data_IF_512552253841
#
_entry.id   IF_512552253841
#
_cell.length_a   1.000
_cell.length_b   1.000
_cell.length_c   1.000
_cell.angle_alpha   90.00
_cell.angle_beta   90.00
_cell.angle_gamma   90.00
#
_symmetry.space_group_name_H-M   'P 1'
#
loop_
_entity.id
_entity.type
_entity.pdbx_description
1 polymer ?
#
# COMPACT_ATOMS: atom_id res chain seq x y z
N UNK A 1 -21.92 18.44 -6.31
CA UNK A 1 -22.41 16.87 -6.63
C UNK A 1 -20.89 15.91 -5.70
N UNK A 2 -21.44 15.18 -4.95
CA UNK A 2 -21.07 14.28 -3.86
C UNK A 2 -20.95 12.15 -4.35
N UNK A 3 -19.81 12.40 -5.04
CA UNK A 3 -19.86 10.66 -5.37
C UNK A 3 -19.53 9.71 -4.58
N UNK A 4 -19.64 8.88 -3.95
CA UNK A 4 -18.39 7.76 -3.39
C UNK A 4 -18.56 6.30 -4.60
N UNK A 5 -17.29 6.25 -3.79
CA UNK A 5 -16.96 4.65 -4.50
C UNK A 5 -16.59 3.92 -3.80
N UNK A 6 -16.98 2.70 -3.67
CA UNK A 6 -15.77 1.53 -2.80
C UNK A 6 -15.71 0.26 -4.34
N UNK A 7 -14.38 0.21 -4.16
CA UNK A 7 -13.30 -0.83 -5.53
C UNK A 7 -12.81 -1.79 -4.32
N UNK A 8 -13.63 -2.53 -4.55
CA UNK A 8 -12.65 -4.26 -4.24
C UNK A 8 -11.41 -4.30 -5.16
N UNK A 9 -10.19 -4.33 -4.71
CA UNK A 9 -8.66 -5.49 -5.72
C UNK A 9 -8.36 -6.64 -5.38
N UNK A 10 -7.97 -7.43 -5.87
CA UNK A 10 -7.71 -8.57 -5.96
C UNK A 10 -5.87 -8.60 -6.85
N UNK A 11 -4.85 -8.66 -5.93
CA UNK A 11 -3.30 -8.92 -6.71
C UNK A 11 -2.56 -10.23 -6.51
N UNK A 12 -1.89 -10.48 -7.44
CA UNK A 12 -1.21 -11.60 -7.38
C UNK A 12 0.40 -11.08 -7.68
N UNK A 13 1.67 -11.26 -7.42
CA UNK A 13 2.86 -11.02 -7.73
C UNK A 13 3.51 -12.14 -7.55
N UNK A 14 4.33 -12.48 -8.78
CA UNK A 14 5.42 -13.86 -8.78
C UNK A 14 6.47 -12.52 -9.20
N UNK A 15 7.73 -12.92 -7.98
CA UNK A 15 8.65 -12.16 -8.15
C UNK A 15 9.63 -13.33 -8.10
N UNK A 16 10.81 -13.24 -9.37
CA UNK A 16 11.67 -14.21 -9.58
C UNK A 16 13.06 -13.77 -8.93
N UNK A 17 13.76 -13.78 -8.40
CA UNK A 17 15.33 -13.33 -7.72
C UNK A 17 16.47 -14.54 -7.88
N UNK A 18 17.51 -13.70 -8.26
CA UNK A 18 18.89 -14.76 -8.42
C UNK A 18 19.14 -15.22 -7.30
N UNK A 19 18.66 -14.88 -6.32
CA UNK A 19 18.61 -15.80 -4.75
C UNK A 19 17.70 -16.35 -4.56
N UNK A 20 16.72 -17.69 -4.68
CA UNK A 20 15.66 -18.62 -4.71
C UNK A 20 15.10 -18.00 -3.31
N UNK A 21 15.61 -18.22 -2.14
CA UNK A 21 15.22 -17.61 -0.68
C UNK A 21 14.14 -16.04 -1.09
N UNK A 22 14.66 -14.85 -2.21
CA UNK A 22 14.15 -13.89 -1.89
C UNK A 22 13.00 -14.06 -3.21
N UNK A 23 12.94 -15.14 -3.71
CA UNK A 23 11.55 -15.31 -4.77
C UNK A 23 10.53 -15.96 -3.81
N UNK A 24 9.28 -15.35 -4.40
CA UNK A 24 8.19 -15.72 -3.93
C UNK A 24 6.97 -15.35 -4.65
N UNK A 25 5.83 -16.01 -4.13
CA UNK A 25 4.59 -15.88 -4.35
C UNK A 25 3.95 -15.03 -3.59
N UNK A 26 2.82 -13.88 -4.16
CA UNK A 26 2.57 -13.05 -2.95
C UNK A 26 0.73 -12.80 -3.55
N UNK A 27 -0.28 -12.98 -2.79
CA UNK A 27 -1.45 -12.61 -2.98
C UNK A 27 -1.73 -11.64 -2.08
N UNK A 28 -3.02 -10.50 -2.54
CA UNK A 28 -3.31 -9.41 -1.78
C UNK A 28 -4.82 -9.18 -2.20
N UNK A 29 -5.67 -8.58 -1.41
CA UNK A 29 -7.22 -8.26 -1.22
C UNK A 29 -7.10 -6.86 -0.58
N UNK A 30 -7.17 -5.92 -1.00
CA UNK A 30 -7.56 -4.27 -1.13
C UNK A 30 -9.24 -3.84 -1.24
N UNK A 31 -9.97 -3.27 -0.35
CA UNK A 31 -10.82 -2.68 -0.42
C UNK A 31 -10.60 -1.51 -0.32
N UNK A 32 -10.73 -0.67 -1.25
CA UNK A 32 -10.66 1.01 -1.46
C UNK A 32 -12.01 1.99 -1.45
N UNK A 33 -12.45 2.64 -0.32
CA UNK A 33 -13.25 3.70 -0.66
C UNK A 33 -13.01 5.28 -1.09
N UNK A 34 -13.00 5.74 -1.73
CA UNK A 34 -13.24 7.24 -2.36
C UNK A 34 -14.58 7.90 -1.97
N UNK A 35 -14.08 9.08 -2.05
CA UNK A 35 -14.98 10.56 -1.70
C UNK A 35 -14.41 11.39 -2.35
N UNK A 36 -15.59 11.88 -3.38
CA UNK A 36 -15.08 12.85 -3.71
C UNK A 36 -16.04 14.37 -3.49
N UNK A 37 -15.87 15.48 -2.88
CA UNK A 37 -16.38 16.50 -3.15
C UNK A 37 -16.15 17.78 -3.18
N UNK A 38 -16.53 18.51 -4.05
CA UNK A 38 -16.04 19.62 -4.54
C UNK A 38 -14.72 19.69 -5.23
N UNK A 39 -14.20 20.18 -4.17
CA UNK A 39 -12.20 20.34 -4.72
C UNK A 39 -11.58 19.36 -4.06
N UNK A 40 -12.19 18.33 -3.26
CA UNK A 40 -12.20 17.66 -1.99
C UNK A 40 -11.53 16.06 -2.56
N UNK A 41 -10.83 15.34 -2.81
CA UNK A 41 -10.99 14.05 -2.85
C UNK A 41 -9.94 13.00 -1.72
N UNK A 42 -11.30 12.29 -1.18
CA UNK A 42 -10.10 11.36 0.22
C UNK A 42 -10.51 9.83 -0.58
N UNK A 43 -9.22 9.17 -0.45
CA UNK A 43 -9.14 7.46 -0.36
C UNK A 43 -8.73 6.82 0.79
N UNK A 44 -9.11 5.73 1.29
CA UNK A 44 -9.39 5.21 2.31
C UNK A 44 -8.95 3.57 1.77
N UNK A 45 -8.05 2.52 1.40
CA UNK A 45 -7.58 1.61 1.51
C UNK A 45 -6.90 1.15 2.34
N UNK A 46 -7.89 -0.27 2.90
CA UNK A 46 -7.44 -1.14 3.46
C UNK A 46 -6.69 -2.55 3.19
N UNK A 47 -6.18 -3.19 3.16
CA UNK A 47 -5.16 -4.28 2.73
C UNK A 47 -5.05 -5.25 3.63
N UNK A 48 -4.90 -6.24 2.90
CA UNK A 48 -4.19 -7.87 3.46
C UNK A 48 -3.39 -8.42 2.61
N UNK A 49 -2.58 -8.68 2.83
CA UNK A 49 -1.18 -9.21 1.61
C UNK A 49 -0.38 -11.06 2.27
N UNK A 50 -0.54 -12.04 1.48
CA UNK A 50 0.26 -13.28 1.77
C UNK A 50 1.48 -13.16 1.05
N UNK A 51 2.50 -13.59 1.63
CA UNK A 51 3.97 -13.55 0.67
C UNK A 51 4.47 -15.00 1.19
N UNK A 52 4.18 -15.89 0.41
CA UNK A 52 5.16 -16.99 0.69
C UNK A 52 6.23 -17.44 -0.48
N UNK A 53 7.91 -17.29 0.11
CA UNK A 53 9.04 -17.06 -0.42
C UNK A 53 9.23 -19.06 -0.98
N UNK A 54 10.13 -19.33 -2.15
CA UNK A 54 10.18 -20.08 -2.18
C UNK A 54 11.26 -20.78 -1.89
N UNK A 55 11.98 -20.98 -1.26
CA UNK A 55 13.49 -21.31 -0.77
C UNK A 55 13.77 -20.82 0.82
N UNK A 56 14.23 -21.97 1.63
CA UNK A 56 14.42 -21.66 2.64
C UNK A 56 15.97 -20.91 2.74
N UNK A 57 16.26 -20.11 3.49
CA UNK A 57 17.31 -19.30 3.90
C UNK A 57 18.40 -19.94 4.30
N UNK A 58 19.65 -19.77 4.10
CA UNK A 58 20.85 -20.28 4.69
C UNK A 58 21.29 -20.17 5.59
N UNK A 59 20.54 -19.37 6.45
CA UNK A 59 20.62 -18.68 8.01
C UNK A 59 19.76 -19.38 8.93
N UNK A 60 18.80 -19.80 8.32
CA UNK A 60 17.45 -19.83 9.07
C UNK A 60 17.18 -21.16 8.66
N UNK A 61 17.44 -21.58 7.99
CA UNK A 61 16.93 -22.99 7.39
C UNK A 61 15.37 -23.43 7.46
N UNK A 62 15.03 -22.22 7.35
CA UNK A 62 13.09 -21.95 7.07
C UNK A 62 13.11 -21.44 6.35
N UNK A 63 12.00 -21.95 4.99
CA UNK A 63 11.49 -20.73 4.29
C UNK A 63 10.18 -19.98 5.10
N UNK A 64 10.77 -18.41 4.60
CA UNK A 64 9.77 -17.54 5.31
C UNK A 64 8.50 -17.57 4.26
N UNK A 65 7.05 -17.10 5.43
CA UNK A 65 6.02 -16.75 4.97
C UNK A 65 6.10 -15.51 5.63
N UNK A 66 4.89 -14.56 5.12
CA UNK A 66 4.97 -13.40 5.78
C UNK A 66 3.24 -12.98 5.59
N UNK A 67 2.71 -12.26 6.63
CA UNK A 67 1.48 -12.19 6.76
C UNK A 67 1.40 -10.35 7.06
N UNK A 68 0.67 -9.76 5.99
CA UNK A 68 0.89 -7.80 6.10
C UNK A 68 -0.52 -7.63 6.01
N UNK A 69 -0.67 -6.79 7.34
CA UNK A 69 -2.12 -5.82 7.71
C UNK A 69 -1.53 -4.89 7.09
N UNK A 70 -2.43 -3.81 6.34
CA UNK A 70 -2.15 -2.10 5.59
C UNK A 70 -3.20 -1.01 5.70
N UNK A 71 -3.05 -0.42 6.38
CA UNK A 71 -4.17 1.19 6.04
C UNK A 71 -3.43 2.24 5.84
N UNK A 72 -4.43 2.58 4.79
CA UNK A 72 -3.24 4.03 4.21
C UNK A 72 -4.45 5.27 3.65
N UNK A 73 -4.23 6.09 3.90
CA UNK A 73 -4.94 7.22 3.50
C UNK A 73 -4.48 8.29 2.94
N UNK A 74 -5.12 8.75 1.19
CA UNK A 74 -4.95 9.35 0.70
C UNK A 74 -5.57 10.75 0.35
N UNK A 75 -5.10 12.17 0.62
CA UNK A 75 -6.03 13.33 0.32
C UNK A 75 -5.53 14.05 -0.50
N UNK A 76 -6.32 14.72 -1.85
CA UNK A 76 -6.18 15.73 -2.37
C UNK A 76 -6.97 16.81 -2.45
N UNK A 77 -6.34 18.32 -2.50
CA UNK A 77 -6.96 19.38 -2.09
C UNK A 77 -6.80 20.13 -3.48
N UNK A 78 -7.46 19.94 -4.54
CA UNK A 78 -7.81 20.40 -5.97
C UNK A 78 -7.74 21.97 -5.73
N UNK A 79 -7.14 22.98 -6.78
CA UNK A 79 -6.72 24.44 -6.94
C UNK A 79 -6.64 25.13 -5.72
N UNK A 80 -5.65 24.46 -4.63
CA UNK A 80 -5.35 25.26 -3.26
C UNK A 80 -4.59 26.38 -3.39
N UNK A 81 -5.33 27.16 -2.51
CA UNK A 81 -5.22 28.61 -2.64
C UNK A 81 -5.73 29.83 -4.20
N UNK A 82 -6.90 29.02 -4.40
CA UNK A 82 -7.31 29.38 -5.40
C UNK A 82 -6.32 28.78 -7.40
N UNK A 83 -5.39 28.33 -6.94
CA UNK A 83 -4.20 28.57 -7.97
C UNK A 83 -4.92 27.32 -8.98
N UNK A 84 -5.14 27.93 -10.22
CA UNK A 84 -5.25 27.09 -11.19
C UNK A 84 -4.63 26.02 -11.65
N UNK A 85 -4.83 24.73 -11.59
CA UNK A 85 -3.81 23.55 -12.17
C UNK A 85 -2.99 23.15 -10.85
N UNK A 86 -3.17 23.41 -9.52
CA UNK A 86 -2.33 23.26 -8.78
C UNK A 86 -2.83 22.29 -7.26
N UNK A 87 -2.69 20.94 -7.03
CA UNK A 87 -3.36 20.61 -6.39
C UNK A 87 -2.47 19.87 -5.09
N UNK A 88 -3.11 20.23 -3.64
CA UNK A 88 -1.86 19.93 -2.52
C UNK A 88 -2.61 18.33 -2.10
N UNK A 89 -1.65 17.38 -2.09
CA UNK A 89 -1.77 16.13 -1.64
C UNK A 89 -1.49 15.92 -0.20
N UNK A 90 -1.52 15.07 0.16
CA UNK A 90 -0.99 14.27 1.31
C UNK A 90 -1.45 12.64 1.53
N UNK A 91 -0.57 11.92 1.68
CA UNK A 91 -0.54 10.59 2.38
C UNK A 91 0.26 10.22 3.46
N UNK A 92 -1.08 9.50 3.86
CA UNK A 92 -0.14 8.74 5.42
C UNK A 92 -0.52 7.49 5.57
N UNK A 93 0.22 6.47 5.84
CA UNK A 93 0.12 5.07 5.98
C UNK A 93 0.49 4.50 7.49
N UNK A 94 -0.09 2.80 7.19
CA UNK A 94 0.70 2.18 8.21
C UNK A 94 0.90 0.72 8.08
N UNK A 95 1.42 -0.45 7.70
CA UNK A 95 1.86 -1.60 7.91
C UNK A 95 2.22 -2.02 8.51
N UNK A 96 1.53 -3.44 8.80
CA UNK A 96 2.33 -4.23 9.74
C UNK A 96 2.74 -5.80 8.98
N UNK A 97 4.11 -6.18 9.24
CA UNK A 97 4.17 -7.92 8.62
C UNK A 97 4.28 -8.62 9.75
N UNK A 98 3.78 -9.82 9.99
CA UNK A 98 4.00 -10.92 10.61
C UNK A 98 4.89 -11.71 9.89
N UNK A 99 6.02 -12.34 9.90
CA UNK A 99 6.57 -13.62 9.77
C UNK A 99 6.85 -14.29 10.39
N UNK A 100 6.72 -15.55 9.80
CA UNK A 100 7.05 -17.00 10.17
C UNK A 100 8.61 -17.30 10.95
N UNK A 101 9.21 -15.62 10.66
CA UNK A 101 10.80 -15.78 11.50
C UNK A 101 10.77 -14.46 12.05
N UNK A 102 11.01 -14.26 13.12
CA UNK A 102 10.58 -13.04 14.17
C UNK A 102 11.36 -11.96 13.32
N UNK A 103 12.97 -12.21 12.71
CA UNK A 103 13.92 -11.38 12.44
C UNK A 103 13.34 -10.31 11.42
N UNK A 104 12.43 -11.12 10.59
CA UNK A 104 11.53 -10.24 9.47
C UNK A 104 10.05 -9.41 9.92
N UNK A 105 9.85 -10.06 11.26
CA UNK A 105 8.76 -9.39 11.69
C UNK A 105 8.75 -7.19 11.23
N UNK A 106 8.08 -6.46 10.77
CA UNK A 106 7.83 -5.34 10.55
C UNK A 106 7.05 -4.72 11.05
N UNK A 107 7.24 -2.97 10.92
CA UNK A 107 5.57 -2.20 11.51
C UNK A 107 6.36 -0.67 10.39
N UNK A 108 5.91 -0.30 9.60
CA UNK A 108 5.85 0.64 8.70
C UNK A 108 5.14 1.80 8.93
N UNK A 109 5.81 2.79 9.20
CA UNK A 109 4.89 4.25 9.09
C UNK A 109 5.15 4.94 7.73
N UNK A 110 4.02 5.77 6.82
CA UNK A 110 4.32 6.52 5.82
C UNK A 110 3.70 7.93 6.26
N UNK A 111 4.18 8.73 5.84
CA UNK A 111 3.65 10.39 5.77
C UNK A 111 4.49 11.14 4.53
N UNK A 112 3.63 11.25 3.93
CA UNK A 112 4.00 12.56 2.39
C UNK A 112 3.57 13.59 2.20
N UNK A 113 3.71 14.91 1.89
CA UNK A 113 3.18 16.17 1.76
C UNK A 113 3.45 16.15 0.25
N UNK A 114 2.66 16.73 -0.26
CA UNK A 114 3.63 17.77 -1.92
C UNK A 114 2.23 18.29 -2.36
N UNK A 115 2.53 18.89 -3.58
CA UNK A 115 1.73 19.85 -4.82
C UNK A 115 2.07 18.86 -5.44
N UNK A 116 1.06 19.13 -6.73
CA UNK A 116 1.13 18.38 -8.15
C UNK A 116 0.33 19.76 -9.48
N UNK A 117 1.07 19.78 -9.94
CA UNK A 117 0.80 20.74 -11.19
C UNK A 117 0.42 19.81 -12.46
N UNK A 118 -1.40 20.08 -12.87
CA UNK A 118 -1.78 19.72 -14.19
C UNK A 118 -1.56 20.66 -15.40
N UNK A 119 -0.56 20.06 -16.25
CA UNK A 119 -0.71 20.77 -17.49
C UNK A 119 -1.88 20.58 -18.60
#
# INVERSE_FOLDING_TARGET
>A
DQTSLLQPAFTYINQDADGKAESYDSYAFDVSWFKFINRHRLALTAGYALKDYQSASQTFAKTRSDDTLSLFAAYEYQNVFDWQNWSFISFAGYSQTDSNITFYDENEYLLSLGFNYSF
#
